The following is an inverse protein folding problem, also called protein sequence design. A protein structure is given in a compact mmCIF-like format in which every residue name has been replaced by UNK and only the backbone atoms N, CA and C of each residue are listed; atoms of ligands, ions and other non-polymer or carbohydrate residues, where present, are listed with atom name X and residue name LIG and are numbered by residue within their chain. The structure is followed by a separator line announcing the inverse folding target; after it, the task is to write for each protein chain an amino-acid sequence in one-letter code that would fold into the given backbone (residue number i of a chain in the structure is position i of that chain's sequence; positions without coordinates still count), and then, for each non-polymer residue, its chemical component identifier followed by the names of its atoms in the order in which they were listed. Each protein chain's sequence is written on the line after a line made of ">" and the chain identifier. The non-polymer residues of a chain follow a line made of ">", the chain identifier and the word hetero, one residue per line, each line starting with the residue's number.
data_IF_710823357614
#
_entry.id   IF_710823357614
#
_cell.length_a   1.000
_cell.length_b   1.000
_cell.length_c   1.000
_cell.angle_alpha   90.00
_cell.angle_beta   90.00
_cell.angle_gamma   90.00
#
_symmetry.space_group_name_H-M   'P 1'
#
loop_
_entity.id
_entity.type
_entity.pdbx_description
1 polymer ?
#
# COMPACT_ATOMS: atom_id res chain seq x y z
N UNK A 1 2.77 11.68 1.02
CA UNK A 1 2.29 10.31 1.05
C UNK A 1 3.16 9.56 -0.32
N UNK A 2 3.61 7.93 -0.12
CA UNK A 2 4.72 7.47 -0.98
C UNK A 2 4.40 6.07 -0.82
N UNK A 3 3.81 5.36 -1.80
CA UNK A 3 3.72 3.81 -2.26
C UNK A 3 5.57 3.24 -2.29
N UNK A 4 5.87 2.78 -1.30
CA UNK A 4 7.18 2.28 -1.38
C UNK A 4 6.69 0.08 -1.69
N UNK A 5 5.86 -0.73 -1.70
CA UNK A 5 5.28 -1.77 -2.09
C UNK A 5 3.77 -2.03 -1.98
N UNK A 6 3.30 -2.53 -3.60
CA UNK A 6 1.81 -2.35 -3.70
C UNK A 6 1.77 -3.92 -4.22
N UNK A 7 2.50 -5.13 -3.84
CA UNK A 7 2.00 -6.55 -4.01
C UNK A 7 1.63 -7.21 -2.94
N UNK A 8 0.73 -7.88 -2.90
CA UNK A 8 -0.19 -8.82 -1.89
C UNK A 8 0.79 -10.33 -1.54
N UNK A 9 0.05 -11.20 -0.60
CA UNK A 9 0.64 -12.16 -0.26
C UNK A 9 2.68 -11.85 -0.18
N UNK A 10 3.18 -11.82 -1.40
CA UNK A 10 4.64 -12.49 -1.45
C UNK A 10 5.38 -11.42 -2.66
N UNK A 11 6.61 -10.86 -2.59
CA UNK A 11 7.69 -10.09 -3.06
C UNK A 11 7.41 -10.76 -4.50
N UNK A 12 6.96 -9.86 -5.43
CA UNK A 12 6.78 -10.65 -7.19
C UNK A 12 7.80 -10.04 -8.53
N UNK A 13 9.06 -10.44 -7.82
CA UNK A 13 9.88 -9.87 -8.67
C UNK A 13 9.79 -9.97 -10.74
N UNK A 14 9.99 -8.87 -11.29
CA UNK A 14 10.37 -9.16 -12.93
C UNK A 14 10.68 -10.23 -13.17
N UNK A 15 10.59 -11.12 -13.88
CA UNK A 15 11.16 -11.96 -14.17
C UNK A 15 12.03 -11.85 -15.34
N UNK A 16 13.14 -12.75 -15.71
CA UNK A 16 14.24 -12.48 -16.80
C UNK A 16 13.38 -12.24 -17.99
N UNK A 17 11.98 -13.44 -18.05
CA UNK A 17 11.51 -13.90 -19.62
C UNK A 17 10.50 -12.66 -19.84
N UNK A 18 9.71 -12.16 -18.60
CA UNK A 18 8.96 -10.82 -18.97
C UNK A 18 9.50 -10.12 -19.36
N UNK A 19 10.92 -9.47 -18.37
CA UNK A 19 11.74 -8.79 -19.02
C UNK A 19 11.87 -8.12 -20.47
N UNK A 20 12.64 -9.67 -20.86
CA UNK A 20 13.07 -9.77 -21.99
C UNK A 20 11.90 -9.25 -23.51
N UNK A 21 10.51 -9.83 -22.59
CA UNK A 21 9.43 -10.01 -23.78
C UNK A 21 8.97 -8.62 -23.84
N UNK A 22 9.20 -8.05 -22.70
CA UNK A 22 8.87 -6.25 -22.51
C UNK A 22 9.87 -5.36 -23.50
N UNK A 23 10.99 -5.62 -23.09
CA UNK A 23 12.52 -5.21 -24.32
C UNK A 23 11.78 -5.17 -25.56
N UNK A 24 11.55 -6.42 -25.92
CA UNK A 24 11.30 -7.24 -27.68
C UNK A 24 9.60 -6.23 -28.09
N UNK A 25 8.85 -5.92 -27.47
CA UNK A 25 7.81 -5.23 -27.46
C UNK A 25 7.95 -3.87 -27.88
N UNK A 26 8.42 -3.27 -26.60
CA UNK A 26 9.15 -1.68 -26.66
C UNK A 26 9.90 -1.62 -28.27
N UNK A 27 10.90 -2.96 -28.38
CA UNK A 27 11.45 -2.25 -29.52
C UNK A 27 11.09 -2.73 -31.06
N UNK A 28 9.82 -3.33 -31.12
CA UNK A 28 9.10 -3.41 -32.25
C UNK A 28 8.38 -2.48 -32.48
N UNK A 29 7.95 -1.52 -31.71
CA UNK A 29 6.88 -0.88 -31.51
C UNK A 29 7.60 0.04 -31.50
N UNK A 30 8.90 0.50 -31.18
CA UNK A 30 9.74 1.66 -31.59
C UNK A 30 9.90 1.71 -33.30
N UNK A 31 10.66 0.00 -34.41
CA UNK A 31 10.86 0.12 -35.32
C UNK A 31 9.51 0.49 -36.10
N UNK A 32 8.16 0.63 -35.65
CA UNK A 32 7.22 0.31 -36.19
C UNK A 32 6.69 1.68 -36.33
N UNK A 33 6.99 2.40 -35.55
CA UNK A 33 6.89 4.38 -35.66
C UNK A 33 7.87 5.31 -36.79
N UNK A 34 8.90 4.42 -36.95
CA UNK A 34 9.37 4.94 -38.41
C UNK A 34 11.25 5.26 -37.47
N UNK A 35 11.25 5.60 -36.45
CA UNK A 35 12.05 5.56 -36.23
C UNK A 35 12.87 6.96 -36.10
N UNK A 36 11.93 7.93 -36.85
CA UNK A 36 12.42 9.51 -36.93
C UNK A 36 12.13 10.39 -35.74
N UNK A 37 11.60 9.90 -34.51
CA UNK A 37 11.00 11.23 -33.61
C UNK A 37 11.88 10.74 -32.49
N UNK A 38 11.71 11.62 -31.49
CA UNK A 38 12.62 11.84 -30.61
C UNK A 38 12.30 10.34 -29.47
N UNK A 39 13.19 10.06 -28.67
CA UNK A 39 13.38 8.60 -27.55
C UNK A 39 12.20 9.39 -26.69
N UNK A 40 12.38 10.39 -26.20
CA UNK A 40 11.80 10.77 -25.38
C UNK A 40 9.60 10.82 -25.69
N UNK A 41 9.60 11.42 -26.31
CA UNK A 41 7.94 11.63 -27.15
C UNK A 41 7.59 10.03 -27.42
N UNK A 42 8.28 9.05 -28.17
CA UNK A 42 8.07 7.61 -28.24
C UNK A 42 7.84 6.83 -26.87
N UNK A 43 8.79 7.10 -25.56
CA UNK A 43 8.14 6.64 -24.54
C UNK A 43 7.20 7.07 -23.87
N UNK A 44 6.87 8.49 -24.23
CA UNK A 44 5.57 9.04 -23.61
C UNK A 44 4.06 8.78 -24.02
N UNK A 45 4.29 8.07 -25.39
CA UNK A 45 2.87 6.99 -26.21
C UNK A 45 3.29 5.95 -25.65
N UNK A 46 3.99 5.40 -25.20
CA UNK A 46 3.95 3.73 -24.91
C UNK A 46 2.84 3.28 -24.35
N UNK A 47 2.34 2.12 -24.23
CA UNK A 47 1.26 1.20 -23.52
C UNK A 47 2.02 1.54 -21.84
N UNK A 48 1.00 1.57 -21.09
CA UNK A 48 1.13 1.81 -19.79
C UNK A 48 2.27 0.97 -19.35
N UNK A 49 1.68 -0.16 -19.64
CA UNK A 49 2.26 -1.70 -18.90
C UNK A 49 3.42 -1.72 -19.53
N UNK A 50 4.16 -1.37 -20.77
CA UNK A 50 5.19 -1.31 -20.99
C UNK A 50 6.47 -0.23 -20.36
N UNK A 51 5.71 0.91 -20.73
CA UNK A 51 6.28 2.53 -19.56
C UNK A 51 6.72 2.10 -18.53
N UNK A 52 5.98 1.20 -17.79
CA UNK A 52 6.13 1.21 -16.23
C UNK A 52 6.21 -0.42 -15.68
N UNK A 53 7.06 -0.69 -14.42
CA UNK A 53 6.70 -1.59 -13.70
C UNK A 53 5.99 -1.34 -12.66
N UNK A 54 4.92 -2.08 -11.76
CA UNK A 54 3.87 -1.65 -11.26
C UNK A 54 4.61 -2.27 -9.53
N UNK A 55 6.04 -2.40 -9.56
CA UNK A 55 6.66 -2.89 -8.76
C UNK A 55 6.64 -4.61 -8.33
N UNK A 56 8.14 -5.06 -7.29
CA UNK A 56 8.35 -6.36 -6.23
C UNK A 56 7.74 -6.38 -5.59
N UNK A 57 7.86 -5.40 -4.70
CA UNK A 57 7.53 -5.59 -3.22
C UNK A 57 6.34 -5.35 -2.85
N UNK A 58 6.49 -6.14 -1.27
CA UNK A 58 5.29 -6.32 -0.84
C UNK A 58 4.86 -4.94 0.27
N UNK A 59 3.39 -5.01 0.88
CA UNK A 59 2.74 -3.52 1.01
C UNK A 59 3.61 -2.52 2.39
N UNK A 60 3.64 -1.80 1.88
CA UNK A 60 4.42 -0.74 2.52
C UNK A 60 3.97 0.74 1.87
N UNK A 61 3.20 1.96 3.11
CA UNK A 61 3.24 3.38 2.02
C UNK A 61 3.78 3.96 3.15
N UNK A 62 4.54 4.79 3.08
CA UNK A 62 4.85 6.19 4.03
C UNK A 62 3.73 7.63 3.29
N UNK A 63 3.47 8.05 4.72
CA UNK A 63 3.25 9.35 5.28
C UNK A 63 4.17 10.60 5.53
N UNK A 64 4.16 11.53 5.08
CA UNK A 64 5.13 12.72 5.85
C UNK A 64 3.80 13.55 6.10
N UNK A 65 4.11 14.08 7.36
CA UNK A 65 3.26 14.68 7.46
C UNK A 65 3.72 16.98 7.02
N UNK A 66 3.17 17.94 7.38
CA UNK A 66 3.48 19.20 7.30
C UNK A 66 5.05 19.42 8.17
N UNK A 67 4.99 18.58 9.32
CA UNK A 67 6.14 19.25 10.26
C UNK A 67 7.27 18.35 9.84
N UNK A 68 7.43 17.31 9.06
CA UNK A 68 8.34 16.38 8.40
C UNK A 68 8.59 15.40 9.73
N UNK A 69 7.40 14.38 10.26
CA UNK A 69 7.07 13.38 10.74
C UNK A 69 6.78 12.63 9.69
N UNK A 70 7.10 10.98 10.33
CA UNK A 70 7.27 9.90 9.12
C UNK A 70 6.27 9.01 9.67
N UNK A 71 5.49 8.22 9.00
CA UNK A 71 4.45 7.80 9.47
C UNK A 71 4.55 6.31 8.31
N UNK A 72 4.44 5.30 8.63
CA UNK A 72 4.86 4.21 8.05
C UNK A 72 3.27 3.15 8.05
N UNK A 73 2.71 2.82 6.86
CA UNK A 73 1.17 1.80 6.73
C UNK A 73 2.12 0.50 6.60
N UNK A 74 2.24 -0.37 7.52
CA UNK A 74 3.10 -1.84 7.17
C UNK A 74 3.98 -1.49 6.66
N UNK A 75 4.48 -2.95 6.91
CA UNK A 75 6.04 -3.15 6.87
C UNK A 75 6.52 -4.41 6.42
N UNK A 76 5.77 -4.46 5.01
CA UNK A 76 5.90 -5.05 3.69
C UNK A 76 7.13 -5.04 3.12
N UNK A 77 8.27 -5.92 2.24
CA UNK A 77 9.28 -5.75 1.55
C UNK A 77 9.82 -4.23 1.31
N UNK A 78 8.50 -3.37 0.74
CA UNK A 78 8.71 -2.21 0.40
C UNK A 78 9.47 -1.54 1.04
N UNK A 79 9.22 -1.59 2.68
CA UNK A 79 10.33 -1.25 3.85
C UNK A 79 11.28 -0.80 3.90
N UNK A 80 12.27 -1.78 3.37
CA UNK A 80 14.08 -1.61 2.81
C UNK A 80 13.93 -0.41 1.97
N UNK A 81 13.14 -0.12 1.23
CA UNK A 81 13.95 0.95 -0.03
C UNK A 81 13.64 1.99 0.84
N UNK A 82 12.17 2.43 1.57
CA UNK A 82 12.35 3.66 2.96
C UNK A 82 13.55 3.77 3.42
N UNK A 83 13.53 2.32 4.55
CA UNK A 83 14.74 2.72 4.82
C UNK A 83 16.18 3.13 4.39
N UNK A 84 16.53 2.91 3.15
CA UNK A 84 17.80 3.55 2.68
C UNK A 84 17.69 4.36 2.36
N UNK A 85 16.73 5.52 1.54
CA UNK A 85 16.14 6.96 1.85
C UNK A 85 16.24 7.11 3.12
N UNK A 86 15.61 6.95 4.44
CA UNK A 86 15.73 7.65 5.42
C UNK A 86 16.99 7.62 5.84
N UNK A 87 18.11 6.86 5.95
CA UNK A 87 19.34 6.64 6.18
C UNK A 87 20.48 7.60 5.43
N UNK A 88 20.20 7.65 4.03
CA UNK A 88 20.68 8.88 3.18
C UNK A 88 20.49 10.41 3.76
N UNK A 89 19.32 10.16 4.32
CA UNK A 89 18.50 11.57 4.82
C UNK A 89 19.62 11.72 5.93
N UNK A 90 19.27 10.80 6.69
CA UNK A 90 19.94 10.59 8.34
C UNK A 90 21.35 11.49 7.96
N UNK A 91 22.26 10.92 7.20
CA UNK A 91 23.76 11.98 7.17
C UNK A 91 23.59 13.24 6.63
N UNK A 92 22.67 13.91 5.77
CA UNK A 92 22.16 15.17 5.84
C UNK A 92 22.10 16.06 7.16
N UNK A 93 21.37 15.37 7.89
CA UNK A 93 20.75 15.98 8.88
C UNK A 93 19.78 16.83 8.98
N UNK A 94 19.14 16.62 7.98
CA UNK A 94 17.66 16.61 7.55
C UNK A 94 16.52 16.06 8.36
N UNK A 95 16.88 15.27 8.65
CA UNK A 95 15.50 14.18 9.02
C UNK A 95 15.53 14.23 10.67
N UNK A 96 14.10 13.61 10.61
CA UNK A 96 13.53 13.42 11.97
C UNK A 96 13.58 11.99 12.31
N UNK A 97 14.54 11.21 13.35
CA UNK A 97 14.63 10.24 13.67
C UNK A 97 13.57 9.51 14.70
N UNK A 98 12.56 9.76 14.73
CA UNK A 98 11.33 9.38 14.79
C UNK A 98 10.44 8.80 13.52
N UNK A 99 10.10 7.36 13.38
CA UNK A 99 8.80 6.63 12.58
C UNK A 99 7.55 5.95 13.68
N UNK A 100 7.29 6.82 12.57
CA UNK A 100 5.63 6.21 13.99
C UNK A 100 4.94 5.10 12.54
N UNK A 101 4.71 3.34 13.63
CA UNK A 101 4.18 2.65 12.36
C UNK A 101 2.78 1.61 12.14
N UNK A 102 1.96 2.04 12.02
CA UNK A 102 0.61 1.82 12.03
C UNK A 102 0.85 0.15 11.15
N UNK A 103 0.29 -0.83 11.85
CA UNK A 103 0.54 -1.97 11.51
C UNK A 103 -1.32 -2.77 11.33
N UNK A 104 -1.72 -2.97 9.75
CA UNK A 104 -2.85 -3.41 10.15
C UNK A 104 -2.93 -4.91 10.37
N UNK A 105 -2.22 -5.51 9.86
CA UNK A 105 -2.05 -7.00 10.49
C UNK A 105 -0.70 -7.39 10.24
N UNK A 106 -0.08 -8.88 10.81
CA UNK A 106 0.71 -9.97 10.67
C UNK A 106 1.15 -10.83 9.87
N UNK A 107 0.03 -10.47 8.78
CA UNK A 107 0.80 -11.80 7.79
C UNK A 107 1.92 -11.26 6.98
N UNK A 108 2.92 -12.32 6.84
CA UNK A 108 4.29 -12.25 6.07
C UNK A 108 4.53 -10.88 5.57
N UNK A 109 3.50 -10.20 4.29
CA UNK A 109 3.68 -9.86 3.11
C UNK A 109 3.31 -8.10 3.97
N UNK A 110 3.20 -8.07 5.59
CA UNK A 110 3.27 -6.83 5.87
C UNK A 110 3.77 -6.93 7.46
N UNK A 111 4.96 -7.58 7.10
CA UNK A 111 6.00 -7.35 8.31
C UNK A 111 6.85 -7.76 7.76
N UNK A 112 7.69 -8.74 6.40
CA UNK A 112 8.63 -9.26 6.11
C UNK A 112 9.71 -8.12 6.15
N UNK A 113 9.72 -6.60 5.83
CA UNK A 113 10.22 -5.81 5.44
C UNK A 113 11.05 -5.45 6.89
N UNK A 114 10.94 -5.61 8.29
CA UNK A 114 10.97 -4.99 9.04
C UNK A 114 12.41 -5.17 9.70
N UNK A 115 13.16 -6.53 9.51
CA UNK A 115 14.39 -7.04 9.84
C UNK A 115 15.65 -6.26 8.98
N UNK A 116 15.09 -5.82 7.64
CA UNK A 116 15.37 -5.18 6.31
C UNK A 116 15.45 -3.72 6.56
N UNK A 117 14.74 -3.00 7.65
CA UNK A 117 14.95 -1.90 7.88
C UNK A 117 15.58 -0.85 8.10
N UNK A 118 16.89 -0.41 7.62
CA UNK A 118 18.19 -0.37 8.45
C UNK A 118 17.90 0.92 9.71
N UNK A 119 17.11 1.51 9.62
CA UNK A 119 16.91 2.35 11.08
C UNK A 119 16.78 1.75 11.84
N UNK A 120 15.51 0.65 12.31
CA UNK A 120 16.23 -0.50 13.68
C UNK A 120 17.62 -0.32 13.94
N UNK A 121 18.78 -0.35 13.22
CA UNK A 121 19.98 -1.05 13.53
C UNK A 121 20.66 0.59 14.32
N UNK A 122 20.26 1.51 14.08
CA UNK A 122 20.42 3.02 14.42
C UNK A 122 19.99 3.36 16.05
N UNK A 123 20.76 3.46 17.16
CA UNK A 123 20.63 4.07 18.36
C UNK A 123 19.96 5.26 18.35
N UNK A 124 19.67 6.25 17.23
CA UNK A 124 19.55 7.75 17.53
C UNK A 124 17.80 7.32 16.63
N UNK A 125 17.65 6.11 16.29
CA UNK A 125 16.12 6.19 15.69
C UNK A 125 15.18 6.10 16.88
N UNK A 126 14.02 6.18 16.84
CA UNK A 126 12.95 5.76 17.68
C UNK A 126 11.50 5.20 16.62
N UNK A 127 11.49 4.27 17.07
CA UNK A 127 10.26 3.43 16.52
C UNK A 127 8.64 3.44 17.24
N UNK A 128 7.84 4.23 16.86
CA UNK A 128 6.53 3.83 17.09
C UNK A 128 5.68 2.64 16.54
N UNK A 129 5.28 1.73 17.34
CA UNK A 129 4.39 0.76 17.05
C UNK A 129 3.00 0.76 17.36
N UNK A 130 2.24 1.09 16.58
CA UNK A 130 0.58 1.24 16.86
C UNK A 130 0.00 -0.01 16.15
N UNK A 131 -0.68 -0.75 16.77
CA UNK A 131 -1.55 -1.47 16.54
C UNK A 131 -2.90 -1.83 17.68
N UNK A 132 -3.97 -2.64 16.88
CA UNK A 132 -5.27 -3.06 18.18
C UNK A 132 -4.47 -4.44 18.70
N UNK A 133 -3.60 -5.04 18.04
CA UNK A 133 -2.72 -6.54 18.56
C UNK A 133 -2.18 -6.02 20.14
N UNK A 134 -2.40 -6.70 20.94
CA UNK A 134 -1.63 -6.75 22.52
C UNK A 134 -0.08 -7.35 22.27
N UNK A 135 0.00 -8.25 21.44
CA UNK A 135 0.75 -9.09 21.54
C UNK A 135 1.58 -8.66 20.19
N UNK A 136 0.95 -7.56 19.83
CA UNK A 136 2.36 -7.34 17.94
C UNK A 136 4.06 -7.27 18.26
N UNK A 137 4.72 -6.89 19.75
CA UNK A 137 6.01 -7.21 20.19
C UNK A 137 6.54 -8.02 20.16
N UNK A 138 5.16 -9.49 20.96
CA UNK A 138 5.80 -10.98 20.56
C UNK A 138 5.79 -11.13 19.36
N UNK A 139 5.13 -11.05 18.41
CA UNK A 139 4.30 -11.50 17.28
C UNK A 139 6.02 -11.01 16.29
N UNK A 140 6.56 -9.87 16.19
CA UNK A 140 7.81 -9.45 15.84
C UNK A 140 8.82 -10.06 16.44
N UNK A 141 8.83 -10.38 17.75
CA UNK A 141 10.16 -11.07 18.19
C UNK A 141 10.10 -12.17 17.67
N UNK A 142 9.01 -12.88 17.72
CA UNK A 142 9.09 -14.77 16.76
C UNK A 142 9.09 -14.47 15.57
N UNK A 143 8.73 -13.32 14.85
CA UNK A 143 9.53 -13.15 13.46
C UNK A 143 11.00 -13.45 13.07
N UNK A 144 11.88 -13.05 14.76
CA UNK A 144 13.33 -12.88 14.20
C UNK A 144 13.92 -13.53 15.39
N UNK A 145 13.43 -14.36 15.35
CA UNK A 145 13.99 -15.73 16.54
C UNK A 145 15.29 -16.50 15.49
N UNK A 146 15.73 -16.63 16.83
CA UNK A 146 17.83 -17.31 15.88
C UNK A 146 17.28 -18.09 14.82
N UNK A 147 16.19 -18.92 14.59
CA UNK A 147 15.67 -19.77 13.64
C UNK A 147 14.85 -19.24 12.49
N UNK A 148 15.03 -18.15 12.23
CA UNK A 148 14.46 -17.75 11.17
C UNK A 148 15.40 -16.11 10.80
N UNK A 149 16.19 -15.35 11.79
CA UNK A 149 16.82 -14.59 11.65
C UNK A 149 17.47 -13.91 12.13
N UNK A 150 19.12 -14.00 11.76
CA UNK A 150 20.47 -13.95 12.57
C UNK A 150 20.50 -12.85 14.13
N UNK A 151 19.63 -11.61 13.63
CA UNK A 151 19.68 -10.64 14.32
C UNK A 151 17.99 -10.33 15.36
N UNK A 152 17.76 -10.92 16.75
CA UNK A 152 16.79 -11.08 17.65
C UNK A 152 16.24 -9.57 17.30
N UNK A 153 14.92 -9.19 17.44
CA UNK A 153 14.63 -7.52 17.56
C UNK A 153 15.04 -6.87 18.67
N UNK A 154 15.28 -7.42 20.12
CA UNK A 154 16.01 -6.57 20.86
C UNK A 154 16.96 -6.92 20.77
N UNK A 155 17.91 -7.32 19.90
CA UNK A 155 19.50 -7.18 19.77
C UNK A 155 19.80 -5.78 18.25
N UNK A 156 18.73 -5.09 18.18
CA UNK A 156 19.04 -3.79 16.86
C UNK A 156 18.93 -2.53 17.88
N UNK A 157 19.60 -1.69 17.37
CA UNK A 157 20.18 -0.45 18.22
C UNK A 157 18.89 0.47 18.32
N UNK A 158 17.89 0.76 17.95
CA UNK A 158 16.95 1.49 17.96
C UNK A 158 15.82 1.63 19.27
N UNK A 159 15.47 2.72 19.53
CA UNK A 159 14.53 2.37 20.65
C UNK A 159 12.97 2.37 20.44
N UNK A 160 12.46 1.19 20.28
CA UNK A 160 10.84 0.52 20.83
C UNK A 160 10.28 1.37 21.27
N UNK A 161 9.17 1.31 21.14
CA UNK A 161 7.63 1.61 21.85
C UNK A 161 6.54 0.79 21.05
N UNK A 162 6.31 -0.28 21.64
CA UNK A 162 4.60 -0.99 21.24
C UNK A 162 3.35 0.21 21.88
N UNK A 163 2.10 0.40 20.79
CA UNK A 163 1.46 1.06 21.72
C UNK A 163 0.02 0.66 21.21
N UNK A 164 -1.27 0.32 22.27
CA UNK A 164 -2.11 -0.41 21.51
C UNK A 164 -3.28 0.69 21.24
N UNK A 165 -4.13 0.74 20.25
CA UNK A 165 -4.94 1.44 19.46
C UNK A 165 -5.54 1.05 18.68
N UNK A 166 -6.85 1.25 19.57
CA UNK A 166 -8.20 0.51 19.19
C UNK A 166 -9.31 1.24 18.24
N UNK A 167 -9.77 0.32 17.88
CA UNK A 167 -11.29 1.51 16.90
C UNK A 167 -12.01 1.82 17.96
N UNK A 168 -12.25 3.18 17.51
CA UNK A 168 -13.10 4.30 18.52
C UNK A 168 -12.16 5.05 18.91
N UNK A 169 -10.21 4.56 19.15
CA UNK A 169 -9.36 5.58 19.49
C UNK A 169 -8.97 6.39 18.20
N UNK A 170 -8.87 7.75 18.92
CA UNK A 170 -8.06 8.88 17.92
C UNK A 170 -7.09 9.78 18.70
N UNK A 171 -6.04 8.91 17.85
CA UNK A 171 -4.61 9.86 18.05
C UNK A 171 -4.38 10.85 16.97
N UNK A 172 -3.92 11.78 17.94
CA UNK A 172 -3.98 12.98 18.22
C UNK A 172 -2.39 13.92 17.87
N UNK A 173 -1.33 13.88 16.84
CA UNK A 173 -0.03 14.19 16.35
C UNK A 173 -0.07 15.72 16.55
N UNK A 174 1.20 16.22 17.31
CA UNK A 174 1.41 17.90 17.14
C UNK A 174 1.50 18.50 15.87
N UNK A 175 1.56 17.96 15.11
CA UNK A 175 1.23 18.43 13.80
C UNK A 175 -0.58 18.73 13.17
N UNK A 176 -1.21 18.06 14.11
CA UNK A 176 -2.92 18.37 13.92
C UNK A 176 -3.04 17.29 13.03
N UNK A 177 -2.17 16.28 12.80
CA UNK A 177 -2.57 14.90 11.98
C UNK A 177 -3.98 14.10 13.13
N UNK A 178 -4.54 13.97 12.86
CA UNK A 178 -5.29 13.15 13.59
C UNK A 178 -5.49 11.32 12.73
N UNK A 179 -5.23 10.02 13.22
CA UNK A 179 -5.90 8.97 12.98
C UNK A 179 -6.61 7.80 13.67
N UNK A 180 -7.37 7.41 12.58
CA UNK A 180 -8.55 6.49 13.42
C UNK A 180 -8.29 5.28 12.74
N UNK A 181 -8.66 4.17 13.46
CA UNK A 181 -8.79 2.46 12.66
C UNK A 181 -10.53 1.92 12.81
N UNK A 182 -10.01 1.10 11.87
CA UNK A 182 -11.35 0.34 11.75
C UNK A 182 -11.13 -1.13 11.24
N UNK A 183 -11.94 -2.29 12.03
CA UNK A 183 -11.54 -3.54 11.75
C UNK A 183 -12.12 -3.63 10.24
N UNK A 184 -11.48 -4.83 9.40
CA UNK A 184 -12.02 -4.88 8.23
C UNK A 184 -12.15 -6.97 8.06
N UNK A 185 -12.51 -7.18 7.50
CA UNK A 185 -13.08 -8.77 7.37
C UNK A 185 -12.00 -9.44 6.66
N UNK A 186 -10.86 -9.80 7.14
CA UNK A 186 -9.58 -10.40 6.71
C UNK A 186 -9.04 -11.90 7.96
N UNK A 187 -8.89 -12.61 7.29
CA UNK A 187 -8.71 -14.04 7.58
C UNK A 187 -7.20 -13.76 8.90
N UNK A 188 -7.97 -13.96 9.99
CA UNK A 188 -7.11 -13.44 11.39
C UNK A 188 -6.98 -11.96 11.50
N UNK A 189 -7.94 -11.44 11.17
CA UNK A 189 -8.04 -9.56 11.06
C UNK A 189 -7.24 -8.87 10.60
N UNK A 190 -7.90 -7.54 9.87
CA UNK A 190 -7.03 -6.88 9.55
C UNK A 190 -7.43 -5.11 10.24
N UNK A 191 -6.87 -4.64 10.13
CA UNK A 191 -7.44 -2.53 10.68
C UNK A 191 -7.44 -1.83 9.25
N UNK A 192 -8.09 -0.73 8.83
CA UNK A 192 -7.73 0.43 8.17
C UNK A 192 -7.57 0.99 9.24
N UNK A 193 -6.89 2.33 8.12
CA UNK A 193 -6.30 3.46 8.58
C UNK A 193 -6.52 4.45 8.37
N UNK A 194 -7.68 5.41 8.93
CA UNK A 194 -7.79 7.02 8.46
C UNK A 194 -7.19 8.18 9.33
N UNK A 195 -6.55 8.76 8.19
CA UNK A 195 -5.63 9.83 8.53
C UNK A 195 -6.37 11.20 8.08
N UNK A 196 -6.45 12.16 9.18
CA UNK A 196 -7.09 13.78 8.95
C UNK A 196 -6.35 14.57 9.50
N UNK A 197 -5.71 15.43 7.90
CA UNK A 197 -4.44 16.62 8.31
C UNK A 197 -5.18 17.64 8.68
N UNK A 198 -4.55 18.76 9.36
CA UNK A 198 -4.94 20.08 9.64
C UNK A 198 -5.94 21.00 8.93
N UNK A 199 -5.65 20.80 7.94
CA UNK A 199 -7.04 21.28 6.35
C UNK A 199 -8.05 20.29 6.11
N UNK A 200 -8.37 19.17 6.91
CA UNK A 200 -9.76 18.60 6.95
C UNK A 200 -9.27 17.43 5.87
N UNK A 201 -8.25 17.13 5.34
CA UNK A 201 -8.31 16.10 4.31
C UNK A 201 -7.74 14.92 4.61
N UNK A 202 -8.95 13.92 3.94
CA UNK A 202 -8.88 12.28 4.62
C UNK A 202 -8.02 11.56 3.48
N UNK A 203 -7.02 10.71 4.17
CA UNK A 203 -6.17 9.64 3.79
C UNK A 203 -6.60 8.29 4.26
N UNK A 204 -7.23 7.64 3.65
CA UNK A 204 -7.55 5.77 4.26
C UNK A 204 -6.55 4.84 3.29
N UNK A 205 -6.03 3.73 4.50
CA UNK A 205 -5.58 3.09 3.84
C UNK A 205 -5.97 1.77 4.65
N UNK A 206 -6.72 0.59 3.56
CA UNK A 206 -7.47 -0.17 3.68
C UNK A 206 -7.13 -1.68 2.68
N UNK A 207 -5.98 -1.89 3.14
CA UNK A 207 -5.19 -3.14 2.46
C UNK A 207 -5.85 -4.43 3.38
N UNK A 208 -5.73 -5.80 2.49
CA UNK A 208 -6.29 -6.72 2.97
C UNK A 208 -7.65 -6.55 3.98
N UNK A 209 -8.66 -6.29 2.83
CA UNK A 209 -10.20 -6.37 3.11
C UNK A 209 -10.87 -7.33 2.41
N UNK A 210 -12.02 -8.21 2.79
CA UNK A 210 -13.01 -8.74 1.73
C UNK A 210 -13.79 -8.03 1.34
N UNK A 211 -14.39 -7.56 0.28
CA UNK A 211 -15.79 -6.59 0.15
C UNK A 211 -16.30 -7.81 -0.95
N UNK A 212 -17.74 -8.29 -0.70
CA UNK A 212 -18.19 -8.80 -1.63
C UNK A 212 -19.74 -8.46 -2.07
N UNK A 213 -20.46 -9.21 -2.93
CA UNK A 213 -22.08 -8.56 -3.15
C UNK A 213 -22.92 -9.39 -1.82
N UNK A 214 -22.41 -10.07 -1.42
CA UNK A 214 -23.07 -10.35 0.09
C UNK A 214 -22.74 -9.80 1.28
N UNK A 215 -21.72 -8.90 1.22
CA UNK A 215 -21.50 -8.02 2.37
C UNK A 215 -21.95 -6.33 2.26
N UNK A 216 -23.73 -6.39 1.78
CA UNK A 216 -23.63 -4.61 1.35
C UNK A 216 -24.35 -4.13 2.97
N UNK A 217 -24.61 -4.97 3.71
CA UNK A 217 -24.92 -4.23 5.61
C UNK A 217 -23.47 -3.98 5.89
N UNK A 218 -22.52 -4.63 5.89
CA UNK A 218 -21.05 -4.18 6.27
C UNK A 218 -20.99 -2.91 5.45
N UNK A 219 -20.63 -3.10 4.33
CA UNK A 219 -20.57 -1.96 3.13
C UNK A 219 -21.16 -0.07 3.66
N UNK A 220 -22.15 -0.98 4.04
CA UNK A 220 -23.25 0.32 5.17
C UNK A 220 -23.00 0.53 6.04
N UNK A 221 -22.52 -0.15 6.83
CA UNK A 221 -22.38 0.19 8.39
C UNK A 221 -20.45 1.06 7.97
N UNK A 222 -19.52 0.74 7.08
CA UNK A 222 -17.75 0.48 7.45
C UNK A 222 -18.97 2.51 6.32
N UNK A 223 -19.75 3.10 6.12
CA UNK A 223 -19.81 4.34 5.39
C UNK A 223 -19.44 5.69 6.52
N UNK A 224 -19.44 5.55 7.81
CA UNK A 224 -19.04 6.91 8.51
C UNK A 224 -17.58 6.88 8.86
N UNK A 225 -16.53 5.88 8.23
CA UNK A 225 -15.07 5.59 8.63
C UNK A 225 -15.05 6.37 7.33
N UNK A 226 -15.56 5.42 6.05
CA UNK A 226 -15.03 5.98 4.75
C UNK A 226 -15.26 6.73 3.90
N UNK A 227 -16.70 7.22 3.76
CA UNK A 227 -17.25 8.53 3.67
C UNK A 227 -16.44 9.83 3.32
N UNK A 228 -16.57 10.27 1.79
CA UNK A 228 -16.37 11.64 1.35
C UNK A 228 -14.06 11.80 1.82
N UNK A 229 -13.41 10.43 1.56
CA UNK A 229 -12.13 9.79 1.65
C UNK A 229 -11.51 10.89 0.57
N UNK A 230 -10.77 11.88 0.77
CA UNK A 230 -9.88 12.42 -0.45
C UNK A 230 -9.18 11.65 -1.20
N UNK A 231 -8.57 10.40 -0.41
CA UNK A 231 -7.81 9.38 -0.89
C UNK A 231 -8.10 7.98 -0.57
N UNK A 232 -8.18 7.19 -1.15
CA UNK A 232 -8.30 5.64 -0.41
C UNK A 232 -7.61 4.91 -1.25
N UNK A 233 -6.65 4.27 -0.58
CA UNK A 233 -5.85 2.81 -1.00
C UNK A 233 -7.09 1.92 -0.81
N UNK A 234 -7.24 0.72 -1.33
CA UNK A 234 -8.39 -0.10 -1.29
C UNK A 234 -7.94 -1.33 -1.93
N UNK A 235 -7.62 -2.67 -1.33
CA UNK A 235 -7.24 -3.70 -1.70
C UNK A 235 -8.20 -4.10 -2.68
N UNK A 236 -7.63 -4.80 -3.48
CA UNK A 236 -8.23 -4.82 -5.17
C UNK A 236 -7.49 -6.12 -6.10
N UNK A 237 -7.24 -7.42 -5.01
CA UNK A 237 -6.30 -8.14 -5.96
C UNK A 237 -7.21 -9.40 -6.59
N UNK A 238 -8.25 -9.18 -6.84
CA UNK A 238 -8.87 -10.51 -7.93
C UNK A 238 -9.58 -9.69 -9.04
N UNK A 239 -9.94 -10.51 -10.50
CA UNK A 239 -11.14 -9.97 -11.06
C UNK A 239 -11.97 -10.81 -10.28
N UNK A 240 -13.50 -10.18 -11.01
CA UNK A 240 -14.66 -10.66 -10.68
C UNK A 240 -14.57 -12.40 -10.82
N UNK A 241 -14.21 -13.23 -11.61
CA UNK A 241 -14.18 -14.07 -11.94
C UNK A 241 -13.79 -15.30 -10.99
N UNK A 242 -12.19 -14.53 -10.63
CA UNK A 242 -11.54 -15.12 -9.55
C UNK A 242 -12.30 -14.87 -7.86
N UNK A 243 -12.92 -14.23 -7.76
CA UNK A 243 -13.20 -13.75 -6.25
C UNK A 243 -14.57 -14.68 -6.30
N UNK A 244 -15.18 -15.33 -6.89
CA UNK A 244 -16.14 -16.84 -6.62
C UNK A 244 -15.10 -17.71 -6.30
N UNK A 245 -13.77 -17.86 -6.87
CA UNK A 245 -13.39 -19.07 -6.59
C UNK A 245 -12.59 -19.15 -5.21
N UNK A 246 -12.17 -17.89 -4.55
CA UNK A 246 -11.58 -17.22 -3.76
C UNK A 246 -12.34 -16.75 -2.77
N UNK A 247 -13.51 -17.37 -2.06
CA UNK A 247 -14.30 -16.64 -1.14
C UNK A 247 -13.85 -16.69 -0.35
N UNK A 248 -13.64 -16.17 0.86
CA UNK A 248 -12.81 -15.88 2.21
C UNK A 248 -12.06 -15.71 2.04
N UNK A 249 -10.89 -15.91 1.11
CA UNK A 249 -9.86 -15.46 0.96
C UNK A 249 -9.27 -14.04 1.73
N UNK A 250 -10.36 -13.28 2.32
CA UNK A 250 -9.35 -11.87 2.65
C UNK A 250 -9.59 -10.54 1.76
N UNK A 251 -9.74 -10.71 0.60
CA UNK A 251 -9.27 -9.68 -0.80
C UNK A 251 -10.74 -9.29 -1.72
N UNK A 252 -10.32 -8.14 -1.98
CA UNK A 252 -12.03 -7.56 -3.13
C UNK A 252 -11.27 -7.81 -4.34
N UNK A 253 -12.26 -7.89 -5.13
CA UNK A 253 -12.28 -7.73 -7.19
C UNK A 253 -12.30 -6.60 -6.60
N UNK A 254 -11.88 -6.29 -8.18
CA UNK A 254 -12.02 -4.66 -8.39
C UNK A 254 -13.16 -3.94 -8.39
N UNK A 255 -14.09 -4.91 -9.59
CA UNK A 255 -15.90 -4.30 -9.17
C UNK A 255 -16.36 -3.72 -7.58
N UNK A 256 -16.09 -4.71 -6.67
CA UNK A 256 -16.21 -4.30 -5.23
C UNK A 256 -15.64 -3.27 -5.00
N UNK A 257 -14.55 -2.93 -5.31
CA UNK A 257 -13.60 -1.79 -4.94
C UNK A 257 -13.97 -0.39 -5.46
N UNK A 258 -14.06 -0.54 -6.91
CA UNK A 258 -15.20 0.78 -7.15
C UNK A 258 -16.48 0.52 -6.60
N UNK A 259 -16.87 -0.17 -6.40
CA UNK A 259 -18.72 -0.10 -6.25
C UNK A 259 -18.29 0.26 -4.15
N UNK A 260 -17.59 0.38 -3.78
CA UNK A 260 -17.70 0.58 -2.36
C UNK A 260 -16.96 2.23 -2.40
N UNK A 261 -15.88 2.34 -3.75
CA UNK A 261 -15.47 3.94 -3.24
C UNK A 261 -16.70 4.57 -3.90
N UNK A 262 -17.44 4.67 -4.66
CA UNK A 262 -18.62 5.28 -5.31
C UNK A 262 -19.59 5.16 -3.96
N UNK A 263 -19.78 4.13 -3.07
CA UNK A 263 -20.84 4.23 -2.19
C UNK A 263 -20.52 5.13 -1.19
N UNK A 264 -18.89 4.94 -0.65
CA UNK A 264 -18.48 5.80 0.22
C UNK A 264 -17.89 7.33 -0.17
N UNK A 265 -18.34 8.01 -1.88
CA UNK A 265 -18.06 9.15 -2.05
C UNK A 265 -16.45 9.21 -2.14
N UNK A 266 -15.65 8.22 -2.34
CA UNK A 266 -14.39 8.59 -2.22
C UNK A 266 -14.20 9.55 -3.62
N UNK A 267 -12.71 10.42 -3.11
CA UNK A 267 -12.49 11.49 -5.13
C UNK A 267 -11.49 10.56 -5.35
N UNK A 268 -10.39 9.50 -4.91
CA UNK A 268 -9.53 9.27 -5.38
C UNK A 268 -9.50 7.90 -4.44
N UNK A 269 -9.70 6.68 -5.97
CA UNK A 269 -9.23 5.38 -5.21
C UNK A 269 -8.19 4.96 -5.91
N UNK A 270 -7.68 4.28 -5.03
CA UNK A 270 -5.96 3.78 -5.56
C UNK A 270 -6.17 1.78 -5.44
N UNK A 271 -5.90 1.43 -6.42
CA UNK A 271 -6.22 -0.14 -7.00
C UNK A 271 -5.07 -0.43 -6.14
N UNK A 272 -4.47 -1.18 -5.17
CA UNK A 272 -3.34 -1.93 -4.30
C UNK A 272 -3.22 -3.72 -4.41
N UNK A 273 -2.41 -4.04 -3.75
CA UNK A 273 -2.51 -5.34 -3.54
C UNK A 273 -2.23 -6.51 -4.46
N UNK A 274 -1.88 -6.28 -5.27
CA UNK A 274 -1.95 -6.76 -6.53
C UNK A 274 -1.24 -8.22 -6.54
N UNK A 275 -2.15 -9.24 -7.02
CA UNK A 275 -1.64 -10.27 -7.13
C UNK A 275 -0.69 -10.83 -7.33
N UNK A 276 0.59 -11.94 -6.73
CA UNK A 276 1.54 -12.00 -7.39
C UNK A 276 1.99 -12.70 -8.98
N UNK A 277 1.11 -13.47 -9.06
CA UNK A 277 0.83 -14.05 -10.24
C UNK A 277 0.91 -13.46 -11.43
N UNK A 278 0.18 -11.99 -11.46
CA UNK A 278 0.06 -11.47 -12.42
C UNK A 278 0.77 -10.69 -13.23
N UNK A 279 1.02 -10.59 -14.60
CA UNK A 279 2.02 -9.52 -15.13
C UNK A 279 1.83 -8.02 -14.97
N UNK A 280 2.17 -7.44 -15.15
CA UNK A 280 2.10 -5.81 -15.27
C UNK A 280 1.02 -5.97 -16.49
N UNK A 281 0.73 -6.47 -17.66
CA UNK A 281 -0.18 -5.93 -18.64
C UNK A 281 -1.65 -6.88 -17.79
N UNK A 282 -1.63 -7.74 -17.19
CA UNK A 282 -2.94 -8.23 -16.50
C UNK A 282 -2.86 -7.18 -15.45
N UNK A 283 -2.70 -6.53 -14.63
CA UNK A 283 -2.80 -5.82 -13.56
C UNK A 283 -2.84 -4.19 -14.09
N UNK A 284 -2.80 -3.67 -15.48
CA UNK A 284 -2.90 -2.79 -16.15
C UNK A 284 -4.48 -3.29 -16.90
N UNK A 285 -4.44 -4.67 -17.54
CA UNK A 285 -6.26 -4.64 -17.36
C UNK A 285 -7.30 -4.44 -16.31
N UNK A 286 -6.74 -5.13 -15.40
CA UNK A 286 -7.52 -4.60 -14.00
C UNK A 286 -8.13 -2.94 -13.85
N UNK A 287 -6.75 -2.36 -14.12
CA UNK A 287 -6.95 -1.05 -14.06
C UNK A 287 -7.67 -0.23 -14.84
N UNK A 288 -7.90 -0.68 -15.97
CA UNK A 288 -8.58 -0.32 -17.50
C UNK A 288 -10.28 -0.97 -17.07
N UNK A 289 -10.01 -1.67 -17.00
CA UNK A 289 -11.50 -2.49 -17.09
C UNK A 289 -12.16 -2.05 -15.59
N UNK A 290 -11.50 -1.54 -14.41
CA UNK A 290 -12.18 -0.76 -13.29
C UNK A 290 -12.97 0.32 -13.69
N UNK A 291 -11.95 1.15 -14.73
CA UNK A 291 -12.30 2.32 -15.29
C UNK A 291 -13.39 2.38 -16.05
N UNK A 292 -13.44 0.97 -16.88
CA UNK A 292 -14.71 1.18 -17.63
C UNK A 292 -15.71 0.58 -16.65
N UNK A 293 -15.83 -0.50 -15.70
CA UNK A 293 -17.00 -0.41 -14.15
C UNK A 293 -17.17 0.92 -13.69
N UNK A 294 -16.70 1.40 -13.40
CA UNK A 294 -16.70 3.32 -13.16
C UNK A 294 -18.00 4.14 -13.87
N UNK A 295 -17.33 4.11 -15.69
CA UNK A 295 -18.29 4.69 -16.36
C UNK A 295 -19.57 3.88 -16.79
N UNK A 296 -19.66 2.41 -16.51
CA UNK A 296 -21.34 2.07 -16.19
C UNK A 296 -21.86 1.96 -15.21
N UNK A 297 -21.40 2.60 -14.19
CA UNK A 297 -22.04 3.19 -12.82
C UNK A 297 -22.21 4.71 -13.24
N UNK A 298 -22.09 5.54 -14.40
CA UNK A 298 -22.49 6.65 -14.37
C UNK A 298 -21.62 7.58 -13.40
N UNK A 299 -20.64 6.89 -13.08
CA UNK A 299 -19.52 7.58 -11.47
C UNK A 299 -18.79 8.83 -12.87
N UNK A 300 -18.64 9.93 -12.21
CA UNK A 300 -17.95 10.66 -13.09
C UNK A 300 -17.30 11.50 -11.97
N UNK A 301 -17.11 11.50 -10.85
CA UNK A 301 -16.48 12.65 -9.81
C UNK A 301 -15.14 11.83 -9.29
N UNK A 302 -15.56 10.09 -8.81
CA UNK A 302 -14.26 9.00 -8.52
C UNK A 302 -13.32 9.19 -9.39
N UNK A 303 -11.86 9.36 -9.07
CA UNK A 303 -10.85 9.38 -10.04
C UNK A 303 -10.05 7.60 -9.37
N UNK A 304 -9.66 6.67 -10.37
CA UNK A 304 -9.02 5.76 -10.32
C UNK A 304 -7.67 5.33 -10.32
N UNK A 305 -6.95 4.79 -9.60
CA UNK A 305 -5.39 4.98 -9.41
C UNK A 305 -4.84 3.92 -9.98
N UNK A 306 -3.77 3.00 -10.31
CA UNK A 306 -2.75 2.07 -10.31
C UNK A 306 -2.25 2.08 -9.18
N UNK A 307 -2.20 1.48 -7.97
CA UNK A 307 -0.51 1.29 -7.58
C UNK A 307 0.63 1.15 -8.45
N UNK A 308 1.49 1.68 -8.07
CA UNK A 308 3.19 1.72 -8.46
C UNK A 308 3.93 2.01 -7.23
N UNK A 309 4.87 1.08 -7.19
CA UNK A 309 6.13 1.44 -6.42
C UNK A 309 6.50 3.04 -6.90
N UNK A 310 6.97 3.89 -6.20
CA UNK A 310 7.51 5.65 -6.12
C UNK A 310 6.25 6.30 -6.62
N UNK A 311 4.96 5.31 -6.38
CA UNK A 311 3.93 6.68 -6.58
C UNK A 311 3.47 7.70 -5.34
N UNK A 312 3.33 8.98 -6.06
CA UNK A 312 3.25 9.64 -4.47
C UNK A 312 2.34 10.69 -5.36
N UNK A 313 1.50 10.89 -3.76
CA UNK A 313 -0.07 11.98 -3.71
C UNK A 313 0.16 12.92 -2.69
N UNK A 314 -0.03 14.19 -3.06
CA UNK A 314 0.09 15.53 -1.83
C UNK A 314 -1.41 15.57 -1.24
N UNK A 315 -2.00 15.75 -0.50
CA UNK A 315 -2.77 15.55 0.22
C UNK A 315 -3.28 17.47 1.04
#
# INVERSE_FOLDING_TARGET
>A
MQLYGVRGSIASPLRNQDYRKKIIEILDLYKQSGADGSVDEFWQNLPYHLKFVTGSDTTCVSVTDDDGQTYVLDMGTGLRNLGDELVSEYFTNQLKKTVSFFITHTHWDHIQGLPFFKPIYFPDFHLHFYSPYADLEKRLQRQQEPEFFPVPLDGTGSAKEFKLFFPGDVLEFPSGLKVECYPLKHPGGSFAYKFTNRAGKIFIFATDAEFTGADMDLIHDCLPFFADADLLILDTQYTLDESFSKFDWGHTAYTMSVNCASSWRVKNLVLTHHEPSYSDEKIFDIYENAKLHQQQLGEKKLKIHLAREGLRFHL
#
